data_IF_346093083840
#
_entry.id   IF_346093083840
#
_cell.length_a   1.000
_cell.length_b   1.000
_cell.length_c   1.000
_cell.angle_alpha   90.00
_cell.angle_beta   90.00
_cell.angle_gamma   90.00
#
_symmetry.space_group_name_H-M   'P 1'
#
loop_
_entity.id
_entity.type
_entity.pdbx_description
1 polymer ?
#
# COMPACT_ATOMS: atom_id res chain seq x y z
N UNK A 1 -88.93 -53.09 -17.66
CA UNK A 1 -88.58 -54.30 -16.55
C UNK A 1 -87.77 -53.90 -16.04
N UNK A 2 -87.96 -53.93 -14.49
CA UNK A 2 -86.61 -54.03 -13.22
C UNK A 2 -85.63 -55.20 -13.10
N UNK A 3 -84.74 -54.53 -12.94
CA UNK A 3 -83.47 -55.45 -12.74
C UNK A 3 -83.37 -55.48 -10.96
N UNK A 4 -83.57 -57.04 -10.87
CA UNK A 4 -84.03 -57.55 -9.52
C UNK A 4 -82.94 -58.38 -9.14
N UNK A 5 -82.59 -58.58 -7.43
CA UNK A 5 -81.43 -59.00 -7.37
C UNK A 5 -80.75 -60.70 -8.03
N UNK A 6 -81.94 -61.40 -7.98
CA UNK A 6 -81.97 -62.87 -8.65
C UNK A 6 -81.05 -62.59 -9.81
N UNK A 7 -81.66 -61.77 -10.87
CA UNK A 7 -80.80 -61.68 -12.09
C UNK A 7 -79.56 -60.71 -12.08
N UNK A 8 -79.01 -60.48 -11.37
CA UNK A 8 -77.57 -59.93 -11.19
C UNK A 8 -76.80 -61.11 -10.73
N UNK A 9 -77.30 -62.10 -10.09
CA UNK A 9 -75.99 -63.06 -9.27
C UNK A 9 -76.62 -64.51 -10.96
N UNK A 10 -77.33 -64.82 -11.59
CA UNK A 10 -77.57 -65.64 -12.83
C UNK A 10 -76.84 -64.65 -13.75
N UNK A 11 -76.38 -63.40 -14.28
CA UNK A 11 -75.19 -62.64 -14.38
C UNK A 11 -74.05 -62.96 -13.84
N UNK A 12 -73.91 -63.26 -12.47
CA UNK A 12 -72.60 -63.43 -12.44
C UNK A 12 -71.96 -64.70 -13.00
N UNK A 13 -73.43 -66.08 -12.27
CA UNK A 13 -73.16 -67.13 -12.61
C UNK A 13 -72.63 -67.28 -14.08
N UNK A 14 -73.47 -66.83 -14.99
CA UNK A 14 -73.02 -66.68 -16.53
C UNK A 14 -71.61 -66.28 -16.47
N UNK A 15 -71.14 -65.32 -16.41
CA UNK A 15 -69.96 -64.68 -16.80
C UNK A 15 -68.82 -65.90 -16.21
N UNK A 16 -68.86 -66.74 -14.88
CA UNK A 16 -68.14 -67.53 -14.31
C UNK A 16 -68.00 -68.72 -15.58
N UNK A 17 -69.17 -68.89 -16.21
CA UNK A 17 -69.20 -70.36 -16.72
C UNK A 17 -68.78 -69.51 -18.44
N UNK A 18 -68.86 -68.48 -18.61
CA UNK A 18 -68.34 -68.05 -20.17
C UNK A 18 -67.22 -66.98 -20.01
N UNK A 19 -66.03 -67.18 -20.13
CA UNK A 19 -64.80 -66.85 -20.18
C UNK A 19 -64.89 -65.34 -20.99
N UNK A 20 -65.73 -65.41 -22.42
CA UNK A 20 -65.25 -64.41 -23.22
C UNK A 20 -66.82 -63.14 -22.82
N UNK A 21 -67.96 -63.71 -22.40
CA UNK A 21 -68.77 -62.71 -22.13
C UNK A 21 -68.07 -61.78 -20.33
N UNK A 22 -67.25 -62.60 -19.87
CA UNK A 22 -66.83 -61.35 -19.22
C UNK A 22 -65.60 -60.90 -19.70
N UNK A 23 -64.98 -61.19 -20.32
CA UNK A 23 -63.86 -60.47 -21.25
C UNK A 23 -64.60 -59.23 -22.13
N UNK A 24 -65.41 -59.61 -22.27
CA UNK A 24 -66.76 -58.29 -22.86
C UNK A 24 -66.77 -57.28 -21.88
N UNK A 25 -67.68 -57.76 -20.85
CA UNK A 25 -68.31 -57.21 -20.15
C UNK A 25 -66.87 -56.11 -19.23
N UNK A 26 -65.32 -56.88 -19.05
CA UNK A 26 -64.58 -56.13 -18.77
C UNK A 26 -64.14 -55.38 -19.53
N UNK A 27 -64.26 -55.39 -20.71
CA UNK A 27 -63.61 -53.97 -21.85
C UNK A 27 -64.41 -52.97 -21.51
N UNK A 28 -66.01 -53.26 -21.42
CA UNK A 28 -67.55 -52.13 -21.38
C UNK A 28 -67.12 -51.49 -20.18
N UNK A 29 -67.04 -52.17 -19.09
CA UNK A 29 -66.70 -51.66 -17.52
C UNK A 29 -65.00 -50.98 -17.04
N UNK A 30 -64.22 -51.78 -17.68
CA UNK A 30 -62.63 -51.09 -17.56
C UNK A 30 -61.95 -51.35 -18.65
N UNK A 31 -62.41 -49.76 -19.35
CA UNK A 31 -61.97 -49.35 -20.45
C UNK A 31 -60.28 -49.64 -20.36
N UNK A 32 -59.46 -50.05 -21.73
CA UNK A 32 -57.96 -50.01 -21.49
C UNK A 32 -57.06 -49.42 -21.01
N UNK A 33 -57.66 -47.76 -21.10
CA UNK A 33 -57.00 -46.72 -19.80
C UNK A 33 -57.12 -47.50 -18.43
N UNK A 34 -58.31 -47.47 -17.81
CA UNK A 34 -57.99 -47.91 -16.85
C UNK A 34 -57.50 -49.31 -16.25
N UNK A 35 -57.47 -50.36 -17.11
CA UNK A 35 -56.45 -51.57 -17.05
C UNK A 35 -54.74 -51.35 -17.04
N UNK A 36 -54.61 -50.07 -17.81
CA UNK A 36 -53.50 -49.68 -17.64
C UNK A 36 -52.87 -48.71 -16.35
N UNK A 37 -54.05 -48.39 -15.87
CA UNK A 37 -53.67 -47.21 -14.61
C UNK A 37 -52.64 -47.97 -13.51
N UNK A 38 -52.44 -48.78 -12.98
CA UNK A 38 -51.40 -49.60 -12.39
C UNK A 38 -49.82 -49.51 -12.86
N UNK A 39 -49.66 -49.76 -14.44
CA UNK A 39 -48.69 -49.72 -14.46
C UNK A 39 -48.47 -48.32 -14.49
N UNK A 40 -48.83 -47.18 -15.52
CA UNK A 40 -48.96 -46.22 -15.67
C UNK A 40 -48.66 -45.52 -13.76
N UNK A 41 -49.20 -45.85 -12.86
CA UNK A 41 -48.71 -45.57 -11.63
C UNK A 41 -47.19 -45.98 -10.96
N UNK A 42 -46.96 -47.45 -11.64
CA UNK A 42 -45.53 -48.24 -11.26
C UNK A 42 -44.95 -47.43 -12.12
N UNK A 43 -45.07 -47.11 -13.47
CA UNK A 43 -43.80 -46.22 -13.88
C UNK A 43 -43.87 -44.87 -13.53
N UNK A 44 -44.61 -43.60 -13.63
CA UNK A 44 -44.54 -42.81 -12.26
C UNK A 44 -43.95 -42.81 -11.08
N UNK A 45 -44.17 -43.64 -9.96
CA UNK A 45 -43.37 -44.32 -8.89
C UNK A 45 -41.46 -44.34 -9.03
N UNK A 46 -41.76 -45.29 -10.26
CA UNK A 46 -40.06 -45.40 -10.53
C UNK A 46 -39.64 -43.95 -10.84
N UNK A 47 -40.08 -43.00 -11.69
CA UNK A 47 -39.55 -42.48 -12.06
C UNK A 47 -39.56 -41.15 -11.33
N UNK A 48 -40.11 -41.03 -9.97
CA UNK A 48 -40.08 -40.36 -9.00
C UNK A 48 -39.04 -40.67 -8.36
N UNK A 49 -38.55 -42.10 -7.45
CA UNK A 49 -37.68 -42.95 -7.12
C UNK A 49 -35.98 -42.17 -8.02
N UNK A 50 -36.06 -42.33 -8.90
CA UNK A 50 -35.02 -41.60 -9.66
C UNK A 50 -35.01 -40.12 -10.29
N UNK A 51 -35.79 -39.56 -9.88
CA UNK A 51 -35.47 -38.15 -9.34
C UNK A 51 -35.70 -37.81 -7.77
N UNK A 52 -35.63 -38.33 -6.75
CA UNK A 52 -35.41 -38.10 -5.75
C UNK A 52 -34.20 -38.78 -5.50
N UNK A 53 -33.65 -39.68 -5.80
CA UNK A 53 -31.81 -39.74 -6.02
C UNK A 53 -31.28 -39.47 -6.89
N UNK A 54 -31.96 -38.42 -7.97
CA UNK A 54 -30.97 -37.24 -7.95
C UNK A 54 -30.60 -35.83 -7.66
N UNK A 55 -32.10 -35.74 -6.37
CA UNK A 55 -32.09 -34.16 -6.12
C UNK A 55 -30.89 -34.85 -4.98
N UNK A 56 -30.74 -36.14 -4.00
CA UNK A 56 -30.22 -36.29 -2.88
C UNK A 56 -29.00 -36.37 -3.25
N UNK A 57 -28.60 -36.51 -4.73
CA UNK A 57 -27.20 -36.37 -5.10
C UNK A 57 -26.85 -35.20 -5.42
N UNK A 58 -27.77 -34.18 -6.18
CA UNK A 58 -27.29 -32.71 -5.80
C UNK A 58 -27.39 -31.98 -4.53
N UNK A 59 -28.05 -32.70 -3.48
CA UNK A 59 -28.14 -31.44 -2.19
C UNK A 59 -26.38 -32.35 -1.89
N UNK A 60 -26.20 -33.26 -1.77
CA UNK A 60 -24.86 -33.84 -1.27
C UNK A 60 -23.64 -33.22 -2.07
N UNK A 61 -23.64 -32.88 -3.21
CA UNK A 61 -23.00 -31.81 -3.85
C UNK A 61 -23.05 -30.89 -3.62
N UNK A 62 -24.44 -29.99 -3.35
CA UNK A 62 -24.16 -28.69 -2.82
C UNK A 62 -23.76 -28.31 -1.34
N UNK A 63 -24.15 -29.23 -0.57
CA UNK A 63 -23.34 -29.27 0.78
C UNK A 63 -21.76 -29.37 0.93
N UNK A 64 -21.03 -29.71 -0.09
CA UNK A 64 -19.38 -30.44 -0.58
C UNK A 64 -19.54 -28.75 -0.86
N UNK A 65 -20.16 -28.46 -1.91
CA UNK A 65 -19.28 -27.28 -2.45
C UNK A 65 -19.35 -25.73 -1.78
N UNK A 66 -20.32 -25.43 -0.73
CA UNK A 66 -20.66 -24.91 0.15
C UNK A 66 -19.65 -24.98 1.40
N UNK A 67 -18.92 -26.58 1.50
CA UNK A 67 -18.22 -26.52 2.54
C UNK A 67 -16.68 -25.76 2.16
N UNK A 68 -16.57 -26.12 0.75
CA UNK A 68 -15.28 -25.51 0.16
C UNK A 68 -15.10 -24.46 -0.17
N UNK A 69 -16.50 -23.82 -0.46
CA UNK A 69 -16.91 -21.94 -0.63
C UNK A 69 -15.69 -21.36 0.58
N UNK A 70 -16.66 -22.15 2.28
CA UNK A 70 -16.42 -21.59 3.45
C UNK A 70 -14.90 -21.39 3.33
N UNK A 71 -13.88 -22.89 3.15
CA UNK A 71 -12.71 -23.15 3.38
C UNK A 71 -11.86 -21.83 2.69
N UNK A 72 -12.34 -21.61 1.04
CA UNK A 72 -11.88 -20.58 0.29
C UNK A 72 -11.99 -19.42 0.84
N UNK A 73 -13.15 -18.41 1.37
CA UNK A 73 -13.50 -17.41 1.85
C UNK A 73 -12.52 -16.78 3.41
N UNK A 74 -12.47 -18.33 4.04
CA UNK A 74 -11.45 -18.46 5.01
C UNK A 74 -9.63 -17.63 4.70
N UNK A 75 -9.12 -19.08 3.81
CA UNK A 75 -8.17 -19.03 3.19
C UNK A 75 -7.92 -16.98 2.80
N UNK A 76 -8.99 -17.01 2.08
CA UNK A 76 -8.53 -15.79 1.56
C UNK A 76 -8.54 -14.55 2.23
N UNK A 77 -9.65 -14.65 3.76
CA UNK A 77 -9.53 -13.26 4.58
C UNK A 77 -7.89 -13.79 5.49
N UNK A 78 -7.31 -14.83 5.74
CA UNK A 78 -5.99 -14.76 6.20
C UNK A 78 -4.94 -14.08 5.19
N UNK A 79 -5.41 -14.86 3.82
CA UNK A 79 -4.27 -14.06 2.68
C UNK A 79 -4.37 -11.92 2.71
N UNK A 80 -5.17 -12.15 2.98
CA UNK A 80 -5.49 -10.44 3.13
C UNK A 80 -5.14 -10.06 4.55
N UNK A 81 -5.33 -10.27 5.24
CA UNK A 81 -4.47 -10.38 6.66
C UNK A 81 -3.22 -10.09 6.66
N UNK A 82 -2.49 -11.11 6.16
CA UNK A 82 -0.94 -11.03 6.04
C UNK A 82 -0.26 -10.68 4.77
N UNK A 83 -1.62 -9.79 3.79
CA UNK A 83 -1.08 -8.89 2.84
C UNK A 83 -0.55 -7.33 3.39
N UNK A 84 -1.75 -7.35 4.63
CA UNK A 84 -1.85 -5.70 4.90
C UNK A 84 -0.64 -5.86 6.02
N UNK A 85 -0.35 -7.08 6.99
CA UNK A 85 0.88 -7.07 7.95
C UNK A 85 1.66 -6.77 7.22
N UNK A 86 2.20 -7.41 6.04
CA UNK A 86 3.10 -6.92 5.20
C UNK A 86 3.64 -5.94 4.43
N UNK A 87 2.35 -5.14 4.07
CA UNK A 87 2.55 -3.81 3.21
C UNK A 87 2.61 -2.74 4.63
N UNK A 88 2.15 -3.25 6.02
CA UNK A 88 2.82 -2.05 6.99
C UNK A 88 3.98 -2.62 7.64
N UNK A 89 4.54 -3.49 7.63
CA UNK A 89 5.86 -3.72 7.25
C UNK A 89 7.37 -3.23 6.65
N UNK A 90 6.56 -3.19 5.37
CA UNK A 90 7.61 -2.62 4.12
C UNK A 90 7.15 -1.25 4.55
N UNK A 91 6.08 -0.51 4.74
CA UNK A 91 6.22 0.91 4.68
C UNK A 91 7.09 1.23 5.85
N UNK A 92 7.11 0.75 7.11
CA UNK A 92 8.11 0.70 8.12
C UNK A 92 9.56 0.81 7.75
N UNK A 93 9.82 -0.34 6.85
CA UNK A 93 10.96 -0.09 6.62
C UNK A 93 11.71 0.55 5.77
N UNK A 94 10.55 0.87 4.58
CA UNK A 94 11.14 2.31 3.94
C UNK A 94 11.50 3.25 3.95
N UNK A 95 10.52 3.66 5.78
CA UNK A 95 11.22 4.73 6.34
C UNK A 95 12.25 4.68 6.72
N UNK A 96 12.75 3.38 7.48
CA UNK A 96 13.80 3.37 8.23
C UNK A 96 15.03 3.39 7.33
N UNK A 97 14.89 2.74 6.27
CA UNK A 97 16.06 2.66 5.25
C UNK A 97 16.04 4.13 4.47
N UNK A 98 14.70 4.99 4.13
CA UNK A 98 14.78 6.51 4.33
C UNK A 98 16.18 7.52 5.81
N UNK A 99 15.54 6.91 5.79
CA UNK A 99 16.28 7.55 7.74
C UNK A 99 17.98 7.22 7.51
N UNK A 100 18.01 5.94 7.64
CA UNK A 100 19.59 5.18 7.63
C UNK A 100 20.56 5.99 6.41
N UNK A 101 20.06 5.90 4.99
CA UNK A 101 20.38 6.64 3.91
C UNK A 101 20.46 7.94 4.49
N UNK A 102 19.81 9.20 4.81
CA UNK A 102 20.24 10.26 5.24
C UNK A 102 21.46 10.22 6.05
N UNK A 103 21.71 9.31 7.40
CA UNK A 103 22.72 9.48 8.33
C UNK A 103 23.79 9.33 7.61
N UNK A 104 24.12 8.07 6.66
CA UNK A 104 24.87 7.44 5.66
C UNK A 104 25.68 8.92 5.03
N UNK A 105 24.74 9.89 4.40
CA UNK A 105 24.84 10.66 3.29
C UNK A 105 25.73 11.73 4.41
N UNK A 106 24.74 12.29 5.44
CA UNK A 106 25.42 13.40 6.74
C UNK A 106 27.27 13.14 6.83
N UNK A 107 26.96 11.96 7.22
CA UNK A 107 28.54 11.29 7.56
C UNK A 107 29.21 11.28 6.29
N UNK A 108 28.86 10.60 5.21
CA UNK A 108 29.63 11.01 3.97
C UNK A 108 30.24 12.30 3.73
N UNK A 109 29.15 13.58 4.05
CA UNK A 109 29.33 14.78 4.02
C UNK A 109 30.78 15.33 4.70
N UNK A 110 30.38 14.85 5.98
CA UNK A 110 31.52 15.22 7.06
C UNK A 110 33.09 14.79 6.90
N UNK A 111 32.60 13.23 6.45
CA UNK A 111 34.19 12.41 6.64
C UNK A 111 35.21 13.32 4.87
N UNK A 112 33.99 13.63 4.25
CA UNK A 112 34.80 13.83 2.64
C UNK A 112 34.40 15.42 2.75
N UNK A 113 34.29 16.10 3.28
CA UNK A 113 34.16 17.69 3.42
C UNK A 113 35.43 17.97 2.40
N UNK A 114 36.32 18.00 2.57
CA UNK A 114 37.86 18.63 1.70
C UNK A 114 37.12 18.20 -0.12
N UNK A 115 36.41 17.14 -0.04
CA UNK A 115 36.16 16.37 -1.50
C UNK A 115 34.93 17.04 -1.97
N UNK A 116 33.96 17.66 -1.39
CA UNK A 116 32.78 18.02 -1.41
C UNK A 116 33.10 19.66 -1.68
N UNK A 117 33.89 20.26 -0.75
CA UNK A 117 34.12 21.64 -0.27
C UNK A 117 35.15 22.61 -0.70
N UNK A 118 35.90 21.77 -0.89
CA UNK A 118 37.57 21.97 -1.39
C UNK A 118 37.84 22.58 -2.44
N UNK A 119 36.67 22.63 -3.33
CA UNK A 119 36.90 23.75 -4.86
C UNK A 119 36.40 25.17 -4.58
N UNK A 120 35.21 25.30 -3.52
CA UNK A 120 35.25 26.36 -3.16
C UNK A 120 36.14 26.83 -2.01
N UNK A 121 36.06 26.93 -1.06
CA UNK A 121 36.87 26.86 -0.31
C UNK A 121 38.24 26.49 0.12
N UNK A 122 39.59 27.00 0.60
CA UNK A 122 40.88 26.43 1.27
C UNK A 122 40.98 26.93 2.42
N UNK A 123 41.67 26.02 3.39
CA UNK A 123 42.45 26.05 5.16
C UNK A 123 41.08 25.19 5.50
N UNK A 124 40.00 24.39 4.88
CA UNK A 124 38.58 23.97 5.59
C UNK A 124 38.90 23.73 6.59
N UNK A 125 38.06 23.94 7.13
CA UNK A 125 37.59 23.15 8.98
C UNK A 125 36.35 23.04 9.17
N UNK A 126 35.86 21.81 9.36
CA UNK A 126 34.67 21.05 9.65
C UNK A 126 34.54 21.72 11.40
N UNK A 127 33.49 22.67 11.92
CA UNK A 127 33.33 23.25 13.28
C UNK A 127 31.56 22.82 13.53
N UNK A 128 32.08 22.52 15.23
CA UNK A 128 30.73 22.14 15.63
C UNK A 128 29.78 23.47 15.97
N UNK A 129 28.59 23.36 16.00
CA UNK A 129 28.16 24.68 16.51
C UNK A 129 28.59 24.91 17.99
N UNK A 130 28.14 24.13 19.17
CA UNK A 130 28.68 24.09 19.94
C UNK A 130 29.89 24.45 20.65
N UNK A 131 31.01 24.59 19.73
CA UNK A 131 32.31 24.96 20.03
C UNK A 131 32.59 26.83 19.77
N UNK A 132 31.06 27.05 19.62
CA UNK A 132 30.80 29.00 19.62
C UNK A 132 30.00 28.72 20.32
N UNK A 133 29.62 28.72 21.89
CA UNK A 133 28.05 28.84 22.38
C UNK A 133 28.23 29.80 23.08
N UNK A 134 29.41 29.85 23.65
CA UNK A 134 29.79 31.16 24.43
C UNK A 134 29.45 32.88 23.46
N UNK A 135 30.04 32.55 22.19
CA UNK A 135 29.91 33.61 21.32
C UNK A 135 28.75 33.52 20.71
N UNK A 136 28.05 32.47 20.63
CA UNK A 136 26.64 32.43 19.97
C UNK A 136 25.19 33.16 21.56
N UNK A 137 25.58 32.57 22.29
CA UNK A 137 24.49 32.57 23.32
C UNK A 137 24.30 34.36 23.66
N UNK A 138 25.73 35.12 23.73
CA UNK A 138 26.02 36.33 23.62
C UNK A 138 25.20 37.08 22.82
N UNK A 139 24.44 36.82 21.49
CA UNK A 139 23.72 37.60 20.60
C UNK A 139 22.66 36.49 20.28
N UNK A 140 22.10 35.40 20.20
CA UNK A 140 20.87 34.70 20.54
C UNK A 140 20.07 34.08 21.37
N UNK A 141 18.68 33.73 21.36
CA UNK A 141 18.31 33.10 21.94
C UNK A 141 18.24 31.47 22.28
N UNK A 142 18.26 30.97 23.42
CA UNK A 142 18.61 29.76 24.09
C UNK A 142 17.75 28.68 22.91
N UNK A 143 16.53 29.14 22.08
CA UNK A 143 15.51 28.38 21.28
C UNK A 143 16.55 28.32 19.81
N UNK A 144 16.95 29.48 19.69
CA UNK A 144 18.06 29.31 18.31
C UNK A 144 19.32 28.92 18.12
N UNK A 145 20.08 28.67 19.43
CA UNK A 145 21.27 27.95 20.05
C UNK A 145 20.92 26.33 19.28
N UNK A 146 19.64 25.88 20.50
CA UNK A 146 19.54 24.89 20.12
C UNK A 146 18.99 24.01 18.66
N UNK A 147 18.30 25.23 17.69
CA UNK A 147 18.64 24.97 16.18
C UNK A 147 19.57 25.44 15.90
N UNK A 148 20.01 26.07 15.85
CA UNK A 148 21.32 25.34 14.95
C UNK A 148 22.62 24.22 15.68
N UNK A 149 22.23 23.83 16.90
CA UNK A 149 22.51 22.11 17.27
C UNK A 149 22.17 21.16 16.43
N UNK A 150 21.18 21.39 15.19
CA UNK A 150 20.34 20.51 14.56
C UNK A 150 21.00 20.85 13.27
N UNK A 151 22.20 21.62 12.90
CA UNK A 151 22.79 22.03 11.74
C UNK A 151 23.31 21.03 11.31
N UNK A 152 23.48 20.07 9.93
CA UNK A 152 24.47 18.72 10.22
C UNK A 152 25.38 19.04 9.78
N UNK A 153 26.30 20.41 9.28
CA UNK A 153 27.31 20.70 8.88
C UNK A 153 27.51 21.99 8.94
N UNK A 154 28.58 22.54 9.79
CA UNK A 154 29.41 23.87 9.44
C UNK A 154 30.81 23.71 8.84
N UNK A 155 30.84 24.79 8.17
CA UNK A 155 32.80 24.26 7.37
C UNK A 155 32.65 26.10 7.50
N UNK A 156 34.28 25.98 8.22
CA UNK A 156 35.00 27.66 7.70
C UNK A 156 35.60 27.50 6.53
N UNK A 157 36.15 28.36 6.11
CA UNK A 157 37.07 28.42 5.25
C UNK A 157 37.15 29.64 4.41
N UNK A 158 38.13 29.28 3.56
CA UNK A 158 38.48 31.29 2.58
C UNK A 158 38.38 30.90 1.62
N UNK A 159 37.27 31.80 0.49
CA UNK A 159 37.24 31.89 -0.66
C UNK A 159 38.25 31.30 -1.80
N UNK A 160 38.38 30.25 -2.53
CA UNK A 160 39.40 30.06 -3.12
C UNK A 160 39.45 30.66 -4.57
N UNK A 161 39.01 31.14 -5.05
CA UNK A 161 38.81 32.08 -6.31
C UNK A 161 38.69 33.81 -5.98
N UNK A 162 38.56 33.81 -5.02
CA UNK A 162 37.75 35.26 -4.35
C UNK A 162 38.84 35.11 -2.87
N UNK A 163 40.40 35.44 -2.77
CA UNK A 163 40.74 35.50 -1.82
C UNK A 163 41.31 36.93 -0.65
N UNK A 164 40.54 37.58 -1.60
CA UNK A 164 41.04 39.23 -0.69
C UNK A 164 39.34 38.98 -0.11
N UNK A 165 37.82 38.16 -0.22
CA UNK A 165 37.32 38.33 0.60
C UNK A 165 37.98 37.55 2.50
N UNK A 166 37.61 37.98 3.65
CA UNK A 166 37.68 37.46 4.85
C UNK A 166 37.24 35.62 4.50
N UNK A 167 37.61 34.95 5.34
CA UNK A 167 36.79 33.70 5.88
C UNK A 167 35.74 33.93 6.21
N UNK A 168 35.08 32.84 5.54
CA UNK A 168 33.63 32.67 5.42
C UNK A 168 33.06 31.46 6.35
N UNK A 169 31.83 31.13 6.80
CA UNK A 169 31.05 29.92 7.14
C UNK A 169 30.26 29.46 5.82
N UNK A 170 29.64 28.34 5.96
CA UNK A 170 29.16 27.47 5.16
C UNK A 170 27.83 26.86 6.38
N UNK A 171 26.60 27.06 5.95
CA UNK A 171 26.10 26.26 7.11
C UNK A 171 25.11 25.86 6.04
N UNK A 172 25.25 23.96 6.37
CA UNK A 172 24.76 23.04 5.43
C UNK A 172 23.65 22.50 5.70
N UNK A 173 22.79 22.38 5.38
CA UNK A 173 21.53 20.98 5.03
C UNK A 173 22.19 19.96 3.99
N UNK A 174 21.80 18.85 4.53
CA UNK A 174 22.02 17.53 3.64
C UNK A 174 20.73 16.54 3.46
N UNK A 175 20.17 16.66 2.66
CA UNK A 175 19.17 15.59 1.85
C UNK A 175 19.73 14.87 0.82
N UNK A 176 18.97 13.80 1.36
CA UNK A 176 18.69 12.50 -0.49
C UNK A 176 18.35 13.41 -1.57
N UNK A 177 17.50 14.06 -0.81
CA UNK A 177 16.30 14.64 -1.86
C UNK A 177 16.01 16.34 -1.41
N UNK A 178 16.77 16.94 -1.58
CA UNK A 178 16.56 18.75 -1.62
C UNK A 178 15.26 19.40 -1.40
N UNK A 179 14.54 20.04 -0.68
CA UNK A 179 13.26 19.97 -0.74
C UNK A 179 13.05 21.20 -0.04
N UNK A 180 11.90 22.17 -0.09
CA UNK A 180 11.50 23.49 0.20
C UNK A 180 12.10 24.05 1.61
N UNK A 181 11.87 22.67 2.55
CA UNK A 181 11.81 22.84 3.95
C UNK A 181 13.50 22.81 4.01
N UNK A 182 14.22 22.05 3.25
CA UNK A 182 15.72 21.99 3.14
C UNK A 182 16.53 23.43 3.36
N UNK A 183 15.76 23.84 2.15
CA UNK A 183 16.02 25.08 1.68
C UNK A 183 16.06 26.55 2.83
N UNK A 184 14.76 26.60 3.29
CA UNK A 184 14.29 27.08 4.39
C UNK A 184 15.08 27.10 6.18
N UNK A 185 15.37 26.01 5.84
CA UNK A 185 15.92 25.45 6.99
C UNK A 185 17.70 26.16 7.17
N UNK A 186 18.56 26.10 6.04
CA UNK A 186 19.52 26.22 5.38
C UNK A 186 19.84 28.30 5.70
N UNK A 187 18.59 28.60 5.51
CA UNK A 187 18.40 30.11 4.86
C UNK A 187 18.08 30.75 6.70
N UNK A 188 17.20 29.94 7.71
CA UNK A 188 16.81 30.76 8.63
C UNK A 188 18.26 30.21 9.93
N UNK A 189 18.95 29.09 9.35
CA UNK A 189 20.36 28.84 10.50
C UNK A 189 21.22 29.81 9.82
N UNK A 190 21.57 30.33 8.68
CA UNK A 190 22.37 31.17 8.32
C UNK A 190 22.16 32.67 8.60
N UNK A 191 21.07 32.90 9.01
CA UNK A 191 20.68 33.90 9.38
C UNK A 191 20.91 34.10 10.82
N UNK A 192 20.72 33.36 11.20
CA UNK A 192 20.94 33.05 12.87
C UNK A 192 22.48 33.50 13.48
N UNK A 193 23.10 33.05 12.58
CA UNK A 193 24.51 33.01 12.73
C UNK A 193 25.18 34.24 12.06
N UNK A 194 24.38 35.02 11.13
CA UNK A 194 25.22 36.31 10.73
C UNK A 194 24.73 37.68 11.59
N UNK A 195 23.40 36.91 12.64
CA UNK A 195 23.05 38.18 13.56
C UNK A 195 23.91 37.96 14.65
N UNK A 196 24.93 36.90 14.61
CA UNK A 196 25.75 36.92 15.54
C UNK A 196 26.83 37.02 15.28
N UNK A 197 27.32 37.93 14.13
CA UNK A 197 28.71 37.92 13.29
C UNK A 197 29.32 37.10 12.20
N UNK A 198 28.64 36.68 12.46
CA UNK A 198 29.53 35.49 11.56
C UNK A 198 29.42 35.56 10.15
N UNK A 199 30.13 35.90 8.83
CA UNK A 199 29.97 35.84 7.64
C UNK A 199 29.66 34.36 6.76
N UNK A 200 28.20 34.20 6.93
CA UNK A 200 27.72 32.59 6.46
C UNK A 200 27.10 32.64 5.34
N UNK A 201 27.22 31.84 4.41
CA UNK A 201 26.50 31.18 3.25
C UNK A 201 25.22 30.23 3.32
N UNK A 202 24.12 30.44 3.48
CA UNK A 202 23.34 29.16 3.54
C UNK A 202 23.67 27.86 2.31
N UNK A 203 23.65 26.67 2.73
CA UNK A 203 23.72 25.78 1.77
C UNK A 203 22.87 24.49 1.59
N UNK A 204 22.51 24.12 0.86
CA UNK A 204 21.97 23.20 0.68
C UNK A 204 22.86 22.03 -0.06
N UNK A 205 22.58 20.55 0.42
CA UNK A 205 23.42 19.78 0.04
C UNK A 205 22.48 18.45 -0.15
N UNK A 206 23.19 17.78 -1.16
CA UNK A 206 22.26 15.87 -1.65
C UNK A 206 22.83 15.58 -2.81
N UNK A 207 21.64 14.64 -3.22
CA UNK A 207 22.12 13.90 -4.37
C UNK A 207 21.22 14.47 -5.36
N UNK A 208 19.38 14.95 -5.02
CA UNK A 208 18.55 15.21 -5.81
C UNK A 208 18.04 16.64 -5.16
N UNK A 209 16.80 17.44 -5.99
CA UNK A 209 16.70 18.72 -5.59
C UNK A 209 15.18 18.55 -6.14
N UNK A 210 14.05 19.16 -5.89
CA UNK A 210 12.93 19.04 -6.31
C UNK A 210 12.86 20.40 -7.05
N UNK A 211 11.96 20.45 -8.09
CA UNK A 211 12.18 21.86 -9.03
C UNK A 211 11.54 22.88 -8.44
N UNK A 212 10.67 22.63 -7.31
CA UNK A 212 10.50 23.98 -6.12
C UNK A 212 11.31 24.35 -5.78
N UNK A 213 11.82 23.17 -4.58
CA UNK A 213 13.31 23.82 -3.99
C UNK A 213 14.05 24.86 -4.33
N UNK A 214 14.44 24.40 -6.20
CA UNK A 214 15.35 24.60 -6.94
C UNK A 214 15.21 25.61 -7.32
N UNK A 215 14.05 26.23 -7.40
CA UNK A 215 13.60 27.54 -7.90
C UNK A 215 13.69 28.66 -6.63
N UNK A 216 13.24 28.01 -5.61
CA UNK A 216 13.55 28.85 -4.42
C UNK A 216 14.36 28.89 -4.09
N UNK A 217 15.42 28.00 -3.61
CA UNK A 217 17.14 28.90 -3.48
C UNK A 217 17.81 29.30 -4.88
N UNK A 218 17.61 29.45 -5.99
CA UNK A 218 18.13 30.62 -6.62
C UNK A 218 17.29 31.78 -6.40
N UNK A 219 16.47 31.86 -6.45
CA UNK A 219 15.70 33.74 -5.83
C UNK A 219 16.02 33.87 -4.03
N UNK A 220 16.68 32.69 -3.39
CA UNK A 220 16.64 33.19 -1.93
C UNK A 220 18.52 33.43 -2.06
N UNK A 221 19.10 33.27 -2.98
CA UNK A 221 20.63 32.85 -3.17
C UNK A 221 21.56 31.76 -2.47
N UNK A 222 20.48 30.77 -2.14
CA UNK A 222 21.43 29.30 -1.27
C UNK A 222 21.90 28.71 -2.57
N UNK A 223 22.69 28.50 -1.56
CA UNK A 223 23.94 27.70 -2.25
C UNK A 223 23.64 26.34 -2.46
N UNK A 224 23.52 25.54 -3.95
CA UNK A 224 22.95 24.05 -4.31
C UNK A 224 24.28 24.13 -4.04
N UNK A 225 24.53 22.43 -3.42
CA UNK A 225 25.69 21.86 -3.77
C UNK A 225 25.53 20.24 -3.97
N UNK A 226 25.88 19.63 -5.22
CA UNK A 226 25.34 18.25 -5.34
C UNK A 226 26.40 17.64 -6.32
N UNK A 227 26.68 16.11 -5.15
CA UNK A 227 28.04 15.90 -6.00
C UNK A 227 29.54 16.41 -6.42
N UNK A 228 29.52 17.43 -5.44
CA UNK A 228 30.58 18.53 -5.48
C UNK A 228 30.85 19.01 -6.66
N UNK A 229 29.51 19.63 -7.06
CA UNK A 229 29.14 20.86 -8.29
C UNK A 229 28.18 21.55 -7.25
N UNK A 230 28.71 22.94 -7.35
CA UNK A 230 28.04 24.20 -6.76
C UNK A 230 27.21 24.90 -7.38
N UNK A 231 26.39 25.27 -7.20
CA UNK A 231 25.22 25.88 -8.28
C UNK A 231 24.82 27.62 -7.37
N UNK A 232 24.98 28.76 -7.78
CA UNK A 232 25.03 29.79 -7.44
C UNK A 232 26.13 30.31 -6.18
N UNK A 233 26.90 29.89 -6.51
CA UNK A 233 28.20 30.23 -5.75
C UNK A 233 28.82 31.81 -5.93
N UNK A 234 28.36 32.38 -7.47
CA UNK A 234 28.99 33.79 -7.31
C UNK A 234 27.81 34.98 -6.83
N UNK A 235 26.45 34.52 -6.99
CA UNK A 235 25.39 35.08 -5.72
C UNK A 235 25.44 35.07 -4.38
N UNK A 236 26.00 33.53 -3.69
CA UNK A 236 25.71 33.58 -2.31
C UNK A 236 27.13 34.45 -1.61
N UNK A 237 28.30 34.78 -2.71
CA UNK A 237 29.56 35.15 -1.71
C UNK A 237 29.27 36.50 -1.95
N UNK A 238 28.39 37.22 -2.39
CA UNK A 238 28.28 39.00 -2.31
C UNK A 238 27.34 38.87 -0.83
N UNK A 239 27.67 38.39 0.18
CA UNK A 239 26.80 38.51 1.75
C UNK A 239 27.32 39.87 2.36
#
# INVERSE_FOLDING_TARGET
>A
MAFEARDFLDLVRLLEERSEWRAELRRLLLTDELLSLPQLVRELAEAQRRTEERVGRLEERANHFEEEMAKLIEAQRLTNEALRALAESHQRLAITVGEVKGRILEQAYREKAAAYFGRLVRRLRVMHPYELEESLRAHISEGEFFDLLHLDLLVRGQPRELPELPELWLAVEISSVIDIGDVERAERRAMILRRAGYPVIPVVAGEQITAEAKEVARHRGILVLRDGHASHWEEAVRI
#
